data_IF_345076835653
#
_entry.id   IF_345076835653
#
_cell.length_a   1.000
_cell.length_b   1.000
_cell.length_c   1.000
_cell.angle_alpha   90.00
_cell.angle_beta   90.00
_cell.angle_gamma   90.00
#
_symmetry.space_group_name_H-M   'P 1'
#
loop_
_entity.id
_entity.type
_entity.pdbx_description
1 polymer ?
#
# COMPACT_ATOMS: atom_id res chain seq x y z
N UNK A 1 13.01 1.85 9.30
CA UNK A 1 12.47 2.38 9.08
C UNK A 1 11.53 2.88 7.77
N UNK A 2 11.23 3.73 7.15
CA UNK A 2 10.52 3.79 6.09
C UNK A 2 10.21 5.12 5.81
N UNK A 3 9.79 6.02 4.60
CA UNK A 3 9.76 6.71 4.45
C UNK A 3 8.76 6.65 3.00
N UNK A 4 7.43 7.83 3.09
CA UNK A 4 6.64 7.46 2.27
C UNK A 4 6.41 8.41 1.05
N UNK A 5 6.20 7.66 -0.10
CA UNK A 5 6.86 8.22 -1.56
C UNK A 5 5.84 8.15 -2.25
N UNK A 6 5.31 9.43 -2.49
CA UNK A 6 4.08 9.91 -3.44
C UNK A 6 4.30 9.42 -4.76
N UNK A 7 3.16 8.57 -5.56
CA UNK A 7 3.52 8.31 -6.80
C UNK A 7 2.43 8.94 -8.07
N UNK A 8 1.57 10.26 -7.49
CA UNK A 8 0.80 10.97 -7.99
C UNK A 8 0.83 12.39 -7.80
N UNK A 9 -0.53 13.28 -8.00
CA UNK A 9 -0.64 14.10 -7.39
C UNK A 9 -1.80 14.00 -5.78
N UNK A 10 -2.28 12.48 -6.23
CA UNK A 10 -3.42 12.44 -5.00
C UNK A 10 -2.27 11.51 -3.68
N UNK A 11 -2.44 12.60 -2.63
CA UNK A 11 -1.61 12.24 -1.53
C UNK A 11 -1.67 10.99 -1.03
N UNK A 12 -2.88 10.04 -0.79
CA UNK A 12 -3.30 9.26 -0.79
C UNK A 12 -3.03 7.87 -1.29
N UNK A 13 -2.02 8.27 -2.65
CA UNK A 13 -1.61 6.68 -3.36
C UNK A 13 0.16 6.86 -3.15
N UNK A 14 0.51 6.93 -1.96
CA UNK A 14 2.05 6.61 -1.36
C UNK A 14 2.35 5.70 -0.97
N UNK A 15 3.39 5.09 -1.39
CA UNK A 15 4.39 3.70 -1.47
C UNK A 15 5.28 4.26 -0.21
N UNK A 16 5.61 3.17 0.98
CA UNK A 16 6.25 2.71 2.15
C UNK A 16 7.28 2.28 1.50
N UNK A 17 8.96 3.03 1.77
CA UNK A 17 10.05 2.58 0.63
C UNK A 17 10.90 2.51 1.88
N UNK A 18 11.56 1.61 2.13
CA UNK A 18 12.65 1.37 3.64
C UNK A 18 13.69 2.19 3.55
N UNK A 19 14.06 2.99 4.53
CA UNK A 19 15.33 3.61 4.27
C UNK A 19 16.56 3.32 4.77
N UNK A 20 17.14 1.90 4.25
CA UNK A 20 18.54 1.44 4.08
C UNK A 20 18.90 0.94 3.25
N UNK A 21 18.43 1.46 1.97
CA UNK A 21 18.65 0.93 0.30
C UNK A 21 19.96 2.24 -0.01
N UNK A 22 21.13 1.85 -0.48
CA UNK A 22 21.81 3.08 -0.84
C UNK A 22 20.99 4.20 -1.99
N UNK A 23 21.15 5.56 -1.91
CA UNK A 23 20.75 6.52 -2.33
C UNK A 23 20.60 6.29 -4.27
N UNK A 24 20.98 5.15 -4.55
CA UNK A 24 21.16 5.00 -6.14
C UNK A 24 19.89 4.24 -6.64
N UNK A 25 20.24 2.70 -5.66
CA UNK A 25 19.09 1.87 -5.67
C UNK A 25 17.75 2.54 -5.18
N UNK A 26 17.77 3.42 -4.74
CA UNK A 26 16.56 3.68 -3.82
C UNK A 26 15.73 4.95 -5.52
N UNK A 27 16.93 5.86 -5.61
CA UNK A 27 16.36 6.53 -6.89
C UNK A 27 15.56 5.55 -8.18
N UNK A 28 16.69 4.43 -8.36
CA UNK A 28 16.02 3.56 -9.36
C UNK A 28 14.72 2.75 -9.09
N UNK A 29 14.46 2.57 -7.96
CA UNK A 29 13.26 1.53 -7.44
C UNK A 29 12.17 3.00 -7.30
N UNK A 30 12.50 4.22 -7.16
CA UNK A 30 11.55 5.45 -7.25
C UNK A 30 11.02 5.59 -8.68
N UNK A 31 11.86 5.37 -9.33
CA UNK A 31 11.39 5.69 -10.87
C UNK A 31 10.79 4.52 -11.83
N UNK A 32 11.02 3.35 -11.24
CA UNK A 32 10.27 2.06 -11.32
C UNK A 32 9.20 2.05 -11.50
N UNK A 33 9.01 2.61 -9.74
CA UNK A 33 7.63 2.77 -9.64
C UNK A 33 6.72 3.97 -9.87
N UNK A 34 7.36 5.01 -10.26
CA UNK A 34 6.62 5.92 -10.48
C UNK A 34 6.30 5.84 -12.22
N UNK A 35 7.30 4.85 -13.13
CA UNK A 35 6.60 4.88 -14.62
C UNK A 35 5.89 3.76 -14.59
N UNK A 36 5.32 2.66 -13.52
CA UNK A 36 4.43 1.68 -13.65
C UNK A 36 3.25 2.21 -12.58
N UNK A 37 2.68 3.70 -12.08
CA UNK A 37 1.79 4.11 -11.60
C UNK A 37 0.76 3.51 -11.45
N UNK A 38 0.39 3.42 -12.91
CA UNK A 38 -1.19 2.76 -13.29
C UNK A 38 -1.45 1.18 -13.23
N UNK A 39 -0.46 0.57 -12.78
CA UNK A 39 -0.32 -0.83 -12.57
C UNK A 39 -0.63 -1.42 -11.07
N UNK A 40 -0.68 -0.03 -9.98
CA UNK A 40 -0.99 -0.28 -9.23
C UNK A 40 -2.91 0.22 -8.38
N UNK A 41 -3.19 -0.98 -7.61
CA UNK A 41 -4.70 -0.97 -7.58
C UNK A 41 -4.40 -0.61 -5.99
N UNK A 42 -4.85 0.91 -5.74
CA UNK A 42 -5.15 1.45 -4.63
C UNK A 42 -6.18 0.76 -3.78
N UNK A 43 -7.30 0.51 -4.55
CA UNK A 43 -8.33 -0.14 -3.49
C UNK A 43 -8.91 -1.46 -4.45
N UNK A 44 -9.70 -2.18 -3.00
CA UNK A 44 -9.93 -3.29 -4.24
C UNK A 44 -11.02 -3.57 -5.43
N UNK A 45 -11.35 -2.07 -5.07
CA UNK A 45 -12.45 -1.90 -6.37
C UNK A 45 -11.95 -1.76 -8.00
N UNK A 46 -10.32 -1.18 -7.60
CA UNK A 46 -9.02 -1.24 -8.64
C UNK A 46 -8.45 -2.57 -9.34
N UNK A 47 -9.09 -3.83 -8.71
CA UNK A 47 -8.32 -5.26 -9.02
C UNK A 47 -9.13 -5.95 -9.99
N UNK A 48 -8.95 -5.97 -11.07
CA UNK A 48 -9.70 -6.77 -11.92
C UNK A 48 -9.82 -8.07 -11.87
N UNK A 49 -11.07 -8.81 -12.05
CA UNK A 49 -11.18 -10.39 -11.55
C UNK A 49 -11.22 -10.75 -10.24
N UNK A 50 -11.12 -9.94 -9.06
CA UNK A 50 -11.23 -10.33 -8.13
C UNK A 50 -12.95 -9.49 -7.37
N UNK A 51 -14.03 -10.26 -7.07
CA UNK A 51 -14.91 -9.62 -6.91
C UNK A 51 -15.24 -9.34 -5.17
N UNK A 52 -15.12 -7.70 -5.52
CA UNK A 52 -15.43 -6.80 -4.30
C UNK A 52 -16.13 -8.15 -2.63
N UNK A 53 -16.75 -8.77 -2.83
CA UNK A 53 -17.96 -9.25 -2.12
C UNK A 53 -17.23 -10.78 -1.35
N UNK A 54 -16.47 -11.08 -2.48
CA UNK A 54 -16.02 -12.33 -1.95
C UNK A 54 -14.45 -11.98 -1.46
N UNK A 55 -13.79 -10.97 -1.87
CA UNK A 55 -12.60 -10.28 -1.93
C UNK A 55 -12.53 -10.39 -0.19
N UNK A 56 -13.04 -8.91 0.24
CA UNK A 56 -13.54 -8.08 1.27
C UNK A 56 -14.50 -9.20 2.59
N UNK A 57 -13.79 -9.91 3.11
CA UNK A 57 -14.69 -10.70 4.05
C UNK A 57 -14.22 -9.70 5.19
N UNK A 58 -15.68 -8.83 5.91
CA UNK A 58 -16.20 -8.66 7.09
C UNK A 58 -15.81 -9.76 7.89
N UNK A 59 -15.09 -9.15 8.80
CA UNK A 59 -14.77 -10.18 10.23
C UNK A 59 -15.58 -9.50 11.06
N UNK A 60 -17.00 -10.65 11.45
CA UNK A 60 -17.49 -10.11 12.52
C UNK A 60 -16.50 -9.86 13.63
N UNK A 61 -16.21 -8.42 14.03
CA UNK A 61 -15.52 -7.66 15.39
C UNK A 61 -16.54 -7.42 16.29
N UNK A 62 -16.38 -7.62 17.33
CA UNK A 62 -17.27 -6.90 18.30
C UNK A 62 -16.77 -5.07 18.26
N UNK A 63 -17.76 -4.62 18.47
CA UNK A 63 -17.43 -3.16 18.32
C UNK A 63 -16.79 -2.69 19.21
N UNK A 64 -16.97 -3.05 20.36
CA UNK A 64 -16.21 -2.76 21.83
C UNK A 64 -14.60 -3.70 21.92
N UNK A 65 -14.59 -3.95 20.65
CA UNK A 65 -12.81 -4.65 20.98
C UNK A 65 -12.20 -3.66 20.42
N UNK A 66 -11.20 -3.54 21.33
CA UNK A 66 -9.89 -2.85 21.26
C UNK A 66 -8.84 -3.26 20.41
N UNK A 67 -8.49 -2.70 19.40
CA UNK A 67 -6.84 -3.11 18.52
C UNK A 67 -5.74 -3.57 19.39
N UNK A 68 -5.88 -4.63 19.20
CA UNK A 68 -3.73 -5.38 20.13
C UNK A 68 -3.00 -5.47 19.07
N UNK A 69 -2.05 -4.87 20.07
CA UNK A 69 -1.24 -4.57 19.04
C UNK A 69 0.03 -6.36 18.75
N UNK A 70 0.27 -6.95 17.54
CA UNK A 70 0.72 -8.16 17.39
C UNK A 70 1.92 -7.88 17.79
N UNK A 71 2.52 -8.72 18.78
CA UNK A 71 4.67 -8.97 18.98
C UNK A 71 5.25 -9.00 17.94
N UNK A 72 5.93 -9.07 17.71
CA UNK A 72 7.34 -9.60 16.62
C UNK A 72 7.76 -10.45 17.31
#
# INVERSE_FOLDING_TARGET
DFEIMPLGEDPTKGIKIGTGPPNLVKRQLEACLKENVELFAWSTVEMPGIEPEVACHQLTIDPRASAVVQRR
#
